data_IF_332813960023
#
_entry.id   IF_332813960023
#
_cell.length_a   1.000
_cell.length_b   1.000
_cell.length_c   1.000
_cell.angle_alpha   90.00
_cell.angle_beta   90.00
_cell.angle_gamma   90.00
#
_symmetry.space_group_name_H-M   'P 1'
#
loop_
_entity.id
_entity.type
_entity.pdbx_description
1 polymer ?
#
# COMPACT_ATOMS: atom_id res chain seq x y z
N UNK A 1 -7.32 25.25 -2.09
CA UNK A 1 -7.22 24.55 -3.89
C UNK A 1 -9.44 24.70 -4.12
N UNK A 2 -10.49 24.32 -3.93
CA UNK A 2 -11.25 24.35 -3.61
C UNK A 2 -12.11 25.81 -4.47
N UNK A 3 -11.67 26.49 -2.99
CA UNK A 3 -11.93 28.13 -2.72
C UNK A 3 -11.31 29.13 -4.07
N UNK A 4 -9.86 28.42 -4.18
CA UNK A 4 -9.02 28.82 -5.70
C UNK A 4 -9.33 28.63 -6.85
N UNK A 5 -10.09 27.60 -7.20
CA UNK A 5 -10.55 27.51 -8.16
C UNK A 5 -12.25 27.85 -8.47
N UNK A 6 -12.83 28.03 -7.58
CA UNK A 6 -14.29 29.12 -7.82
C UNK A 6 -13.78 30.35 -7.76
N UNK A 7 -12.48 30.76 -7.62
CA UNK A 7 -12.82 32.43 -7.46
C UNK A 7 -12.15 32.97 -8.76
N UNK A 8 -11.49 31.86 -9.21
CA UNK A 8 -11.00 32.26 -10.83
C UNK A 8 -9.65 33.23 -10.77
N UNK A 9 -8.78 33.28 -9.31
CA UNK A 9 -8.04 34.77 -9.48
C UNK A 9 -6.63 33.82 -9.49
N UNK A 10 -5.90 34.27 -10.67
CA UNK A 10 -4.52 33.15 -11.01
C UNK A 10 -3.33 33.17 -9.56
N UNK A 11 -3.71 34.11 -9.35
CA UNK A 11 -3.13 34.28 -7.52
C UNK A 11 -3.30 33.13 -6.69
N UNK A 12 -4.44 33.36 -6.78
CA UNK A 12 -5.08 32.26 -5.36
C UNK A 12 -4.69 30.85 -6.17
N UNK A 13 -4.81 30.51 -7.46
CA UNK A 13 -4.50 29.02 -7.64
C UNK A 13 -2.96 28.79 -7.60
N UNK A 14 -2.33 29.79 -8.05
CA UNK A 14 -0.66 29.57 -7.82
C UNK A 14 -0.47 29.01 -6.52
N UNK A 15 -0.69 30.25 -5.40
CA UNK A 15 -0.55 29.71 -4.17
C UNK A 15 -1.46 28.77 -3.39
N UNK A 16 -2.10 28.14 -4.05
CA UNK A 16 -2.90 26.96 -3.50
C UNK A 16 -1.95 25.70 -3.79
N UNK A 17 -1.62 25.81 -5.44
CA UNK A 17 -0.76 24.74 -5.95
C UNK A 17 0.64 24.68 -5.06
N UNK A 18 0.97 25.41 -4.68
CA UNK A 18 2.78 25.35 -4.09
C UNK A 18 2.14 24.86 -2.58
N UNK A 19 0.70 25.51 -1.62
CA UNK A 19 1.01 24.80 -0.49
C UNK A 19 0.96 23.18 -0.74
N UNK A 20 -0.20 22.81 -1.94
CA UNK A 20 -0.88 21.45 -1.57
C UNK A 20 0.66 21.06 -2.20
N UNK A 21 1.22 21.16 -3.22
CA UNK A 21 2.72 20.49 -3.49
C UNK A 21 3.86 20.71 -2.09
N UNK A 22 3.97 21.89 -1.45
CA UNK A 22 4.60 21.60 0.15
C UNK A 22 4.02 20.76 0.95
N UNK A 23 2.49 20.92 1.18
CA UNK A 23 1.98 19.72 2.06
C UNK A 23 2.37 18.37 1.94
N UNK A 24 1.85 17.80 1.07
CA UNK A 24 2.71 16.84 0.35
C UNK A 24 4.17 16.67 0.47
N UNK A 25 4.93 17.06 -0.11
CA UNK A 25 6.47 16.98 0.28
C UNK A 25 6.46 17.32 2.29
N UNK A 26 5.67 18.04 2.74
CA UNK A 26 6.17 18.10 4.10
C UNK A 26 5.33 16.57 4.91
N UNK A 27 4.43 16.05 4.26
CA UNK A 27 3.91 14.36 4.66
C UNK A 27 5.17 13.56 4.35
N UNK A 28 5.31 13.37 3.13
CA UNK A 28 6.81 12.54 2.31
C UNK A 28 7.81 12.56 3.41
N UNK A 29 8.02 13.46 3.94
CA UNK A 29 9.27 13.85 4.91
C UNK A 29 8.81 13.20 6.65
N UNK A 30 7.60 13.91 6.80
CA UNK A 30 7.47 13.06 8.19
C UNK A 30 7.64 11.47 7.80
N UNK A 31 6.75 10.86 6.79
CA UNK A 31 6.87 9.74 6.61
C UNK A 31 8.44 9.23 6.61
N UNK A 32 9.36 9.66 6.17
CA UNK A 32 11.10 9.21 5.65
C UNK A 32 11.06 9.23 7.45
N UNK A 33 11.11 10.40 8.06
CA UNK A 33 11.27 10.52 9.80
C UNK A 33 11.32 9.11 10.38
N UNK A 34 9.90 8.86 10.18
CA UNK A 34 9.22 7.57 11.03
C UNK A 34 10.30 6.56 10.74
N UNK A 35 10.11 6.00 9.30
CA UNK A 35 10.88 5.16 8.81
C UNK A 35 12.29 5.03 9.23
N UNK A 36 12.83 6.26 9.26
CA UNK A 36 14.64 5.88 9.34
C UNK A 36 14.79 6.28 10.92
N UNK A 37 14.23 6.94 11.91
CA UNK A 37 14.31 6.68 13.35
C UNK A 37 13.89 5.30 14.03
N UNK A 38 14.30 5.12 13.36
CA UNK A 38 13.80 2.63 14.46
C UNK A 38 15.22 2.84 14.72
N UNK A 39 14.95 1.81 15.67
CA UNK A 39 16.05 1.25 16.29
C UNK A 39 16.06 -0.16 15.87
N UNK A 40 14.80 -0.84 15.60
CA UNK A 40 14.56 -1.95 15.14
C UNK A 40 15.25 -2.72 14.40
N UNK A 41 15.79 -3.80 13.81
CA UNK A 41 16.68 -4.25 12.93
C UNK A 41 16.00 -5.20 11.59
N UNK A 42 14.79 -5.64 12.48
CA UNK A 42 13.71 -6.16 11.59
C UNK A 42 12.72 -5.85 11.03
N UNK A 43 12.62 -5.84 9.16
CA UNK A 43 11.36 -5.09 9.03
C UNK A 43 10.39 -6.28 8.86
N UNK A 44 9.05 -6.25 9.45
CA UNK A 44 8.01 -6.41 9.76
C UNK A 44 7.33 -6.48 8.15
N UNK A 45 6.00 -7.49 8.04
CA UNK A 45 5.60 -7.69 6.41
C UNK A 45 4.69 -5.98 6.41
N UNK A 46 4.21 -5.53 7.74
CA UNK A 46 3.45 -4.33 7.54
C UNK A 46 4.49 -3.77 7.18
N UNK A 47 5.77 -3.39 7.70
CA UNK A 47 6.36 -2.12 7.53
C UNK A 47 7.02 -2.31 5.86
N UNK A 48 7.11 -3.21 5.27
CA UNK A 48 7.44 -3.74 3.99
C UNK A 48 6.48 -2.92 2.76
N UNK A 49 4.81 -3.53 3.24
CA UNK A 49 3.76 -3.15 2.47
C UNK A 49 3.68 -1.59 2.64
N UNK A 50 3.73 -1.14 3.74
CA UNK A 50 3.86 0.34 3.92
C UNK A 50 4.90 1.07 3.19
N UNK A 51 5.99 0.53 3.05
CA UNK A 51 7.03 1.18 2.02
C UNK A 51 6.55 1.06 0.78
N UNK A 52 6.07 0.04 0.74
CA UNK A 52 5.60 -0.47 -1.36
C UNK A 52 4.80 0.87 -1.95
N UNK A 53 3.55 0.71 -0.92
CA UNK A 53 2.47 2.08 -0.87
C UNK A 53 3.25 3.18 -0.93
N UNK A 54 3.87 3.80 0.12
CA UNK A 54 4.43 5.23 -0.15
C UNK A 54 5.66 5.93 -1.58
N UNK A 55 6.54 4.08 -2.05
CA UNK A 55 7.29 4.13 -2.98
C UNK A 55 6.31 4.31 -4.21
N UNK A 56 4.89 3.30 -4.48
CA UNK A 56 3.94 3.82 -5.64
C UNK A 56 3.16 4.86 -5.69
N UNK A 57 3.14 5.48 -4.44
CA UNK A 57 2.38 6.38 -4.24
C UNK A 57 3.32 7.71 -4.98
N UNK A 58 4.66 8.14 -4.50
CA UNK A 58 6.04 9.09 -5.75
C UNK A 58 5.77 8.27 -6.60
N UNK A 59 5.80 7.46 -6.84
CA UNK A 59 5.76 6.92 -8.62
C UNK A 59 4.66 7.21 -9.31
N UNK A 60 3.38 6.99 -8.57
CA UNK A 60 2.27 7.53 -9.18
C UNK A 60 2.14 8.84 -9.78
N UNK A 61 2.55 9.70 -8.58
CA UNK A 61 2.34 11.01 -8.83
C UNK A 61 3.58 11.96 -9.71
N UNK A 62 4.82 11.31 -9.47
CA UNK A 62 5.94 11.42 -10.84
C UNK A 62 5.48 11.39 -12.21
N UNK A 63 5.02 9.94 -12.09
CA UNK A 63 4.35 9.56 -13.84
C UNK A 63 2.96 10.22 -14.13
N UNK A 64 2.10 10.55 -13.33
CA UNK A 64 1.24 10.97 -13.52
C UNK A 64 1.39 12.42 -13.59
N UNK A 65 2.13 13.65 -13.02
CA UNK A 65 2.73 14.80 -13.31
C UNK A 65 3.26 14.84 -14.64
N UNK A 66 4.02 13.95 -15.29
CA UNK A 66 4.97 13.35 -16.19
C UNK A 66 3.61 13.37 -17.90
N UNK A 67 2.09 12.60 -17.41
CA UNK A 67 1.69 12.05 -18.29
C UNK A 67 0.52 13.08 -18.21
N UNK A 68 0.53 14.46 -17.98
CA UNK A 68 -0.45 15.21 -17.78
C UNK A 68 0.66 16.35 -18.60
N UNK A 69 1.47 16.39 -18.47
CA UNK A 69 2.19 17.37 -19.42
C UNK A 69 2.76 17.03 -20.90
N UNK A 70 2.93 16.33 -20.89
CA UNK A 70 3.32 15.67 -21.98
C UNK A 70 1.92 14.91 -23.03
N UNK A 71 0.86 15.27 -22.28
CA UNK A 71 -0.61 14.82 -22.75
C UNK A 71 -0.63 12.86 -23.61
N UNK A 72 0.63 12.18 -22.57
CA UNK A 72 0.57 10.62 -22.38
C UNK A 72 -0.43 10.11 -21.87
N UNK A 73 -1.82 9.75 -22.37
CA UNK A 73 -2.67 9.04 -21.74
C UNK A 73 -2.15 7.75 -21.05
N UNK A 74 -0.86 7.00 -21.43
CA UNK A 74 -0.32 5.99 -21.24
C UNK A 74 0.26 6.12 -19.76
N UNK A 75 0.86 6.91 -19.65
CA UNK A 75 1.00 7.41 -18.25
C UNK A 75 0.60 8.28 -17.35
N UNK A 76 -0.96 8.56 -18.00
CA UNK A 76 -2.12 8.67 -17.05
C UNK A 76 -2.39 7.25 -16.31
N UNK A 77 -2.74 6.64 -17.43
CA UNK A 77 -3.13 5.20 -17.04
C UNK A 77 -2.32 4.34 -15.97
N UNK A 78 -0.72 4.43 -15.76
CA UNK A 78 0.21 3.48 -15.36
C UNK A 78 -0.06 4.53 -13.95
N UNK A 79 -0.22 6.26 -13.83
CA UNK A 79 -0.24 6.62 -12.45
C UNK A 79 -1.50 5.97 -11.52
N UNK A 80 -2.80 6.11 -12.55
CA UNK A 80 -3.91 5.62 -11.45
C UNK A 80 -3.52 3.94 -11.29
N UNK A 81 -2.83 3.29 -11.75
CA UNK A 81 -2.71 1.75 -11.57
C UNK A 81 -2.04 1.81 -10.00
N UNK A 82 -0.62 2.55 -10.55
CA UNK A 82 0.32 2.70 -9.14
C UNK A 82 -0.36 2.93 -8.05
N UNK A 83 -1.55 3.97 -8.21
CA UNK A 83 -2.24 4.67 -6.84
C UNK A 83 -3.31 3.58 -6.54
N UNK A 84 -3.46 2.79 -7.48
CA UNK A 84 -4.73 2.03 -6.78
C UNK A 84 -4.44 0.87 -6.35
N UNK A 85 -3.44 0.28 -7.31
CA UNK A 85 -3.14 -1.54 -7.20
C UNK A 85 -1.63 -1.21 -6.42
N UNK A 86 -0.70 -0.40 -6.45
CA UNK A 86 -0.01 0.20 -5.68
C UNK A 86 0.00 0.60 -4.50
N UNK A 87 -0.25 2.30 -4.04
CA UNK A 87 -0.28 2.45 -2.83
C UNK A 87 -1.72 2.15 -1.88
N UNK A 88 -2.91 2.02 -2.56
CA UNK A 88 -4.13 2.17 -1.90
C UNK A 88 -3.89 0.66 -1.34
N UNK A 89 -3.75 -0.77 -3.00
CA UNK A 89 -3.72 -1.95 -2.65
C UNK A 89 -2.53 -2.37 -1.63
N UNK A 90 -1.55 -2.27 -1.26
CA UNK A 90 -0.09 -2.17 -0.17
C UNK A 90 -0.85 -1.76 1.39
N UNK A 91 -1.77 -0.67 1.10
CA UNK A 91 -2.05 0.25 2.23
C UNK A 91 -3.08 -0.63 3.20
N UNK A 92 -3.68 -0.96 2.27
CA UNK A 92 -4.51 -1.73 2.82
C UNK A 92 -4.12 -3.29 3.33
N UNK A 93 -3.60 -3.94 2.61
CA UNK A 93 -3.07 -5.33 2.72
C UNK A 93 -2.18 -5.15 4.21
N UNK A 94 -1.55 -4.04 4.47
CA UNK A 94 -0.91 -3.47 5.77
C UNK A 94 -1.42 -3.75 6.84
N UNK A 95 -2.21 -2.82 6.56
CA UNK A 95 -3.15 -2.50 7.63
C UNK A 95 -4.03 -3.59 8.17
N UNK A 96 -4.62 -4.66 7.14
CA UNK A 96 -4.98 -6.15 7.86
C UNK A 96 -4.46 -6.85 8.21
N UNK A 97 -2.99 -6.99 7.97
CA UNK A 97 -2.06 -7.75 8.72
C UNK A 97 -1.86 -7.33 10.34
N UNK A 98 -2.16 -5.94 10.64
CA UNK A 98 -2.51 -5.84 12.15
C UNK A 98 -3.95 -5.77 12.64
N UNK A 99 -5.29 -5.25 12.09
CA UNK A 99 -6.55 -5.57 12.52
C UNK A 99 -7.24 -6.54 12.46
N UNK A 100 -6.54 -7.82 11.50
CA UNK A 100 -7.42 -9.08 11.45
C UNK A 100 -6.53 -9.62 12.67
N UNK A 101 -5.41 -9.81 12.92
CA UNK A 101 -4.72 -10.49 14.28
C UNK A 101 -4.63 -9.57 15.42
N UNK A 102 -5.26 -8.25 15.46
CA UNK A 102 -5.91 -7.79 16.96
C UNK A 102 -7.14 -7.96 17.31
N UNK A 103 -7.97 -8.38 16.26
CA UNK A 103 -9.35 -7.96 16.70
C UNK A 103 -9.72 -10.24 16.99
N UNK A 104 -9.12 -10.54 16.03
CA UNK A 104 -9.02 -12.33 17.11
C UNK A 104 -7.96 -12.11 18.34
N UNK A 105 -7.82 -11.48 18.32
CA UNK A 105 -6.81 -11.95 19.52
C UNK A 105 -7.65 -10.96 20.82
N UNK A 106 -7.79 -9.86 20.56
CA UNK A 106 -8.46 -8.81 21.69
C UNK A 106 -9.96 -9.82 22.10
N UNK A 107 -10.60 -10.15 21.17
CA UNK A 107 -11.69 -11.43 21.46
C UNK A 107 -11.54 -12.68 22.00
N UNK A 108 -10.39 -13.24 21.69
CA UNK A 108 -10.18 -14.84 21.91
C UNK A 108 -9.17 -14.96 22.97
N UNK A 109 -8.16 -13.87 23.06
CA UNK A 109 -7.17 -14.35 23.70
C UNK A 109 -6.76 -13.36 25.18
N UNK A 110 -7.32 -12.43 24.68
CA UNK A 110 -7.11 -11.13 25.49
C UNK A 110 -7.87 -11.00 27.43
N UNK A 111 -9.32 -11.96 27.26
CA UNK A 111 -9.59 -12.52 28.65
C UNK A 111 -8.81 -13.58 29.47
N UNK A 112 -7.78 -14.17 28.50
CA UNK A 112 -7.31 -15.58 29.14
C UNK A 112 -5.71 -15.07 29.23
N UNK A 113 -5.28 -13.83 29.47
CA UNK A 113 -4.10 -13.26 29.55
C UNK A 113 -3.94 -13.65 31.01
N UNK A 114 -4.62 -13.56 32.03
CA UNK A 114 -4.19 -13.45 33.65
C UNK A 114 -4.45 -15.34 33.97
N UNK A 115 -5.08 -16.46 33.13
CA UNK A 115 -5.13 -17.56 33.30
C UNK A 115 -4.30 -18.52 32.81
N UNK A 116 -3.23 -17.67 31.47
CA UNK A 116 -2.35 -18.87 31.27
C UNK A 116 -1.74 -18.26 29.94
N UNK A 117 -0.71 -18.62 29.36
CA UNK A 117 0.06 -17.90 28.31
C UNK A 117 -0.30 -18.01 26.85
N UNK A 118 -0.79 -16.83 26.41
CA UNK A 118 -1.39 -16.59 24.92
C UNK A 118 -0.17 -15.89 23.98
N UNK A 119 -0.75 -16.48 23.03
CA UNK A 119 -0.30 -16.30 22.11
C UNK A 119 0.14 -14.91 21.14
N UNK A 120 1.20 -14.10 20.97
CA UNK A 120 1.53 -12.61 20.75
C UNK A 120 0.09 -12.29 19.45
N UNK A 121 -0.07 -11.47 19.02
CA UNK A 121 -0.69 -10.66 18.05
C UNK A 121 0.06 -11.15 16.50
N UNK A 122 1.30 -10.51 16.79
CA UNK A 122 2.15 -11.34 16.01
C UNK A 122 3.02 -12.94 15.36
N UNK A 123 2.42 -13.42 16.63
CA UNK A 123 2.51 -14.78 16.12
C UNK A 123 1.01 -15.70 15.36
N UNK A 124 -0.29 -14.62 15.46
CA UNK A 124 -1.25 -15.15 14.87
C UNK A 124 -0.83 -14.84 13.47
N UNK A 125 -0.09 -14.58 12.78
CA UNK A 125 0.13 -14.10 11.37
C UNK A 125 1.21 -15.45 11.15
N UNK A 126 0.49 -15.94 10.03
CA UNK A 126 1.65 -17.05 8.91
C UNK A 126 2.92 -15.91 7.79
N UNK A 127 3.98 -15.86 8.99
CA UNK A 127 4.84 -15.40 8.14
C UNK A 127 4.73 -15.73 6.49
N UNK A 128 5.76 -16.74 6.32
CA UNK A 128 5.62 -17.34 5.33
C UNK A 128 5.00 -16.83 3.87
N UNK A 129 3.56 -17.06 4.46
CA UNK A 129 2.15 -16.72 3.65
C UNK A 129 1.95 -15.40 3.16
N UNK A 130 2.18 -14.53 4.46
CA UNK A 130 2.71 -12.87 4.19
C UNK A 130 3.66 -12.35 3.09
N UNK A 131 4.68 -13.58 3.36
CA UNK A 131 6.13 -13.13 2.19
C UNK A 131 5.51 -13.10 1.13
N UNK A 132 4.94 -14.68 0.42
CA UNK A 132 4.44 -14.91 -0.73
C UNK A 132 3.48 -14.27 -0.77
N UNK A 133 2.14 -13.63 -0.59
CA UNK A 133 1.45 -12.62 -0.88
C UNK A 133 1.77 -11.28 -0.98
N UNK A 134 2.90 -10.49 -0.52
CA UNK A 134 3.37 -9.34 -0.66
C UNK A 134 4.30 -9.41 -2.05
N UNK A 135 5.25 -10.48 -2.24
CA UNK A 135 6.47 -10.79 -3.40
C UNK A 135 5.14 -10.77 -4.72
N UNK A 136 4.32 -11.44 -4.45
CA UNK A 136 3.43 -11.63 -5.73
C UNK A 136 2.39 -10.23 -5.87
N UNK A 137 1.93 -9.36 -4.90
CA UNK A 137 1.61 -8.54 -4.83
C UNK A 137 2.56 -7.44 -5.85
N UNK A 138 4.00 -7.19 -5.26
CA UNK A 138 4.86 -6.54 -5.82
C UNK A 138 5.34 -6.66 -7.52
N UNK A 139 5.15 -7.80 -7.45
CA UNK A 139 5.87 -8.55 -8.77
C UNK A 139 4.38 -8.25 -9.64
N UNK A 140 2.68 -8.07 -9.32
CA UNK A 140 2.19 -7.96 -9.88
C UNK A 140 1.59 -7.13 -10.59
N UNK A 141 1.88 -5.90 -9.49
CA UNK A 141 1.85 -4.27 -9.52
C UNK A 141 2.61 -3.52 -10.24
N UNK A 142 4.00 -4.47 -10.63
CA UNK A 142 5.23 -4.09 -11.07
C UNK A 142 5.27 -4.03 -12.69
N UNK A 143 4.04 -5.55 -12.60
CA UNK A 143 3.66 -6.49 -14.32
C UNK A 143 2.78 -5.37 -14.95
N UNK A 144 1.96 -5.34 -14.49
CA UNK A 144 0.97 -4.15 -15.02
C UNK A 144 1.30 -3.31 -14.97
N UNK A 145 1.71 -2.10 -13.85
CA UNK A 145 2.24 -1.19 -14.33
C UNK A 145 3.45 -1.02 -15.88
N UNK A 146 4.48 -2.23 -15.91
CA UNK A 146 5.25 -1.64 -17.23
C UNK A 146 4.29 -2.70 -18.69
N UNK A 147 3.03 -3.33 -18.54
CA UNK A 147 2.38 -3.41 -18.91
C UNK A 147 1.20 -2.93 -19.86
N UNK A 148 1.32 -2.01 -18.97
CA UNK A 148 0.33 -0.44 -19.75
C UNK A 148 1.36 0.31 -20.16
N UNK A 149 2.17 0.98 -19.81
CA UNK A 149 3.21 1.41 -19.98
C UNK A 149 3.79 0.91 -21.53
N UNK A 150 4.00 -0.17 -21.57
CA UNK A 150 4.87 -0.97 -23.00
C UNK A 150 3.79 -1.85 -24.09
N UNK A 151 2.09 -1.47 -23.42
CA UNK A 151 1.47 -2.07 -24.11
C UNK A 151 1.71 -3.78 -24.20
N UNK A 152 1.82 -4.44 -23.16
CA UNK A 152 2.91 -5.60 -23.16
C UNK A 152 1.58 -7.03 -22.79
N UNK A 153 0.89 -7.40 -23.61
CA UNK A 153 -0.19 -8.06 -22.85
C UNK A 153 0.14 -9.34 -22.24
N UNK A 154 1.58 -10.06 -22.73
CA UNK A 154 1.90 -11.05 -21.86
C UNK A 154 2.34 -10.35 -20.27
N UNK A 155 3.03 -9.32 -20.05
CA UNK A 155 3.12 -8.57 -18.77
C UNK A 155 1.88 -8.72 -18.40
N UNK A 156 0.71 -7.93 -18.90
CA UNK A 156 -0.75 -7.66 -18.41
C UNK A 156 -1.17 -9.09 -17.96
N UNK A 157 -1.08 -10.25 -18.43
CA UNK A 157 -1.71 -11.08 -18.10
C UNK A 157 -1.22 -11.74 -16.59
N UNK A 158 0.36 -11.82 -17.25
CA UNK A 158 1.42 -12.79 -15.80
C UNK A 158 0.94 -11.48 -14.73
N UNK A 159 1.06 -10.43 -14.99
CA UNK A 159 0.51 -9.08 -13.67
C UNK A 159 -0.74 -9.53 -13.25
N UNK A 160 -1.90 -9.92 -13.71
CA UNK A 160 -3.11 -10.05 -13.34
C UNK A 160 -3.18 -11.40 -13.07
N UNK A 161 -2.36 -13.00 -13.26
CA UNK A 161 -2.38 -13.62 -12.89
C UNK A 161 -1.74 -13.80 -11.42
N UNK A 162 -0.31 -12.84 -10.98
CA UNK A 162 0.13 -12.57 -9.74
C UNK A 162 -0.87 -11.89 -8.68
N UNK A 163 -1.73 -11.02 -9.24
CA UNK A 163 -2.20 -10.21 -8.19
C UNK A 163 -3.70 -10.88 -7.95
N UNK A 164 -4.49 -12.10 -8.57
CA UNK A 164 -4.79 -12.81 -8.48
C UNK A 164 -4.65 -14.18 -7.17
N UNK A 165 -3.26 -14.51 -7.65
CA UNK A 165 -2.87 -15.33 -6.44
C UNK A 165 -2.25 -14.55 -5.32
N UNK A 166 -2.07 -13.43 -4.93
CA UNK A 166 -1.47 -12.17 -3.91
C UNK A 166 -3.59 -12.11 -3.09
N UNK A 167 -3.95 -11.79 -3.87
CA UNK A 167 -5.86 -11.64 -3.28
C UNK A 167 -6.00 -13.18 -2.77
N UNK A 168 -6.00 -14.16 -3.15
CA UNK A 168 -5.95 -15.39 -2.86
C UNK A 168 -5.52 -15.87 -1.75
N UNK A 169 -4.12 -15.31 -1.74
CA UNK A 169 -2.93 -15.47 -0.19
C UNK A 169 -3.76 -14.46 0.90
N UNK A 170 -3.69 -13.54 0.19
CA UNK A 170 -4.08 -12.47 1.41
C UNK A 170 -5.62 -12.61 1.92
N UNK A 171 -6.63 -13.35 1.23
CA UNK A 171 -8.04 -14.11 1.69
C UNK A 171 -7.56 -15.60 2.46
N UNK A 172 -6.61 -16.37 2.65
CA UNK A 172 -6.49 -17.76 2.80
C UNK A 172 -5.56 -17.71 4.25
N UNK A 173 -5.22 -16.40 4.04
CA UNK A 173 -4.00 -15.91 5.61
C UNK A 173 -5.12 -15.09 6.37
N UNK A 174 -6.30 -14.40 6.38
CA UNK A 174 -7.49 -13.78 7.01
C UNK A 174 -8.31 -15.08 7.35
N UNK A 175 -8.58 -16.04 6.22
CA UNK A 175 -9.21 -17.04 7.02
C UNK A 175 -8.80 -17.83 7.73
N UNK A 176 -7.72 -18.36 8.01
CA UNK A 176 -6.40 -18.94 8.91
C UNK A 176 -6.57 -18.11 9.95
N UNK A 177 -6.41 -16.81 10.16
CA UNK A 177 -6.26 -16.03 11.44
C UNK A 177 -7.51 -16.22 11.93
N UNK A 178 -8.93 -16.29 11.48
CA UNK A 178 -10.54 -16.28 11.85
C UNK A 178 -10.73 -17.65 12.59
N UNK A 179 -9.75 -18.67 12.28
CA UNK A 179 -10.27 -20.19 12.93
C UNK A 179 -9.17 -20.37 13.23
N UNK A 180 -8.38 -19.93 14.45
CA UNK A 180 -7.40 -19.74 15.14
C UNK A 180 -8.15 -20.51 16.61
N UNK A 181 -7.82 -21.30 16.62
CA UNK A 181 -8.59 -21.91 18.13
C UNK A 181 -7.41 -21.87 19.49
N UNK A 182 -8.50 -21.86 20.52
CA UNK A 182 -7.95 -20.93 21.82
C UNK A 182 -7.13 -22.39 22.57
#
# INVERSE_FOLDING_TARGET
MIAAALTRIHALEVAALVAAAGSVLYYLLQVYRIFTSKKRRYSDIWERSVAAAFVALVASMGVGVYGYVMENEKSVLVAFWLLTGGFLGFLIAAHLYKIVPFLVWFERFAPLIEERDVPTMQQLLPSRWADVQWGTALAGVASIALAVGFEHTVLWQAGAFLMSVSGGVLAAIVIRILWVKL
#
